data_IF_761884914540
#
_entry.id   IF_761884914540
#
_cell.length_a   1.000
_cell.length_b   1.000
_cell.length_c   1.000
_cell.angle_alpha   90.00
_cell.angle_beta   90.00
_cell.angle_gamma   90.00
#
_symmetry.space_group_name_H-M   'P 1'
#
loop_
_entity.id
_entity.type
_entity.pdbx_description
1 polymer ?
#
# COMPACT_ATOMS: atom_id res chain seq x y z
N UNK A 1 1.91 7.28 -54.86
CA UNK A 1 1.44 6.70 -53.22
C UNK A 1 1.85 7.71 -52.67
N UNK A 2 1.22 8.68 -51.68
CA UNK A 2 2.43 9.18 -50.73
C UNK A 2 2.63 8.19 -49.65
N UNK A 3 4.15 8.30 -49.74
CA UNK A 3 4.96 7.94 -48.21
C UNK A 3 4.53 8.60 -47.05
N UNK A 4 3.26 7.72 -46.30
CA UNK A 4 3.38 8.36 -44.87
C UNK A 4 4.88 8.76 -44.05
N UNK A 5 4.80 9.45 -43.86
CA UNK A 5 6.25 9.70 -42.31
C UNK A 5 5.92 9.09 -41.46
N UNK A 6 6.42 8.10 -40.92
CA UNK A 6 5.98 7.84 -39.66
C UNK A 6 7.36 8.92 -38.45
N UNK A 7 7.07 9.30 -37.55
CA UNK A 7 7.72 10.38 -36.76
C UNK A 7 7.94 8.99 -35.45
N UNK A 8 9.88 8.87 -35.72
CA UNK A 8 10.56 8.74 -34.74
C UNK A 8 10.48 9.12 -33.02
N UNK A 9 9.94 8.56 -32.09
CA UNK A 9 10.39 9.30 -30.85
C UNK A 9 11.02 8.36 -30.12
N UNK A 10 11.66 8.41 -28.82
CA UNK A 10 12.67 7.77 -28.07
C UNK A 10 12.03 7.51 -26.59
N UNK A 11 11.00 6.32 -26.49
CA UNK A 11 10.58 5.96 -25.35
C UNK A 11 11.61 5.53 -23.84
N UNK A 12 11.04 6.48 -22.72
CA UNK A 12 12.11 5.65 -22.09
C UNK A 12 11.47 4.49 -21.08
N UNK A 13 12.08 3.47 -21.28
CA UNK A 13 11.61 1.63 -20.80
C UNK A 13 11.11 1.97 -19.17
N UNK A 14 12.15 3.24 -17.93
CA UNK A 14 12.15 3.36 -17.08
C UNK A 14 10.42 3.89 -16.47
N UNK A 15 10.95 5.40 -17.26
CA UNK A 15 9.61 6.49 -16.64
C UNK A 15 8.38 6.14 -17.78
N UNK A 16 8.67 5.96 -19.44
CA UNK A 16 7.70 6.07 -19.92
C UNK A 16 7.04 7.46 -20.85
N UNK A 17 8.29 8.61 -19.92
CA UNK A 17 8.39 9.40 -21.29
C UNK A 17 8.71 9.23 -22.46
N UNK A 18 7.79 10.34 -23.65
CA UNK A 18 8.76 10.60 -24.69
C UNK A 18 9.58 11.57 -25.39
N UNK A 19 10.66 11.42 -25.81
CA UNK A 19 11.93 12.35 -26.60
C UNK A 19 12.07 12.06 -27.87
N UNK A 20 12.01 13.58 -28.04
CA UNK A 20 11.94 13.69 -29.93
C UNK A 20 13.38 13.43 -30.47
N UNK A 21 14.63 13.29 -29.37
CA UNK A 21 15.96 12.72 -29.51
C UNK A 21 16.61 11.71 -28.28
N UNK A 22 17.13 10.67 -29.18
CA UNK A 22 17.73 9.85 -27.88
C UNK A 22 19.01 10.38 -26.75
N UNK A 23 18.69 10.39 -25.73
CA UNK A 23 19.83 10.67 -24.79
C UNK A 23 20.32 9.19 -24.21
N UNK A 24 21.50 9.38 -23.60
CA UNK A 24 22.47 8.48 -22.93
C UNK A 24 21.54 8.24 -21.81
N UNK A 25 20.57 9.96 -21.07
CA UNK A 25 20.46 9.60 -19.96
C UNK A 25 19.08 9.97 -19.86
N UNK A 26 17.71 9.74 -19.67
CA UNK A 26 16.21 10.42 -19.70
C UNK A 26 16.52 11.49 -19.13
N UNK A 27 16.24 12.67 -19.45
CA UNK A 27 15.48 14.15 -18.87
C UNK A 27 14.55 13.91 -18.36
N UNK A 28 13.55 12.95 -18.05
CA UNK A 28 12.92 13.09 -16.91
C UNK A 28 12.84 12.00 -15.96
N UNK A 29 13.45 11.40 -15.82
CA UNK A 29 13.74 10.16 -14.09
C UNK A 29 15.65 10.25 -14.36
N UNK A 30 15.92 10.75 -14.87
CA UNK A 30 17.42 10.58 -14.75
C UNK A 30 18.26 8.95 -15.06
N UNK A 31 17.05 8.09 -15.21
CA UNK A 31 18.03 6.56 -15.66
C UNK A 31 18.66 6.69 -16.92
N UNK A 32 19.59 5.71 -16.91
CA UNK A 32 20.49 5.88 -17.94
C UNK A 32 20.45 4.43 -18.84
N UNK A 33 20.16 4.62 -20.16
CA UNK A 33 20.15 3.56 -21.07
C UNK A 33 19.19 3.06 -21.32
N UNK A 34 17.75 3.93 -20.97
CA UNK A 34 16.31 3.79 -20.77
C UNK A 34 15.61 4.13 -21.79
N UNK A 35 16.40 4.99 -23.34
CA UNK A 35 15.74 5.79 -24.30
C UNK A 35 15.79 4.39 -25.07
N UNK A 36 14.75 3.62 -25.90
CA UNK A 36 14.75 3.09 -27.28
C UNK A 36 13.62 3.64 -28.06
N UNK A 37 14.10 3.58 -29.32
CA UNK A 37 13.70 4.32 -30.81
C UNK A 37 12.12 3.93 -30.56
N UNK A 38 10.89 4.71 -30.65
CA UNK A 38 9.62 4.07 -31.40
C UNK A 38 8.82 4.85 -32.37
N UNK A 39 8.67 3.73 -33.19
CA UNK A 39 8.25 4.73 -34.46
C UNK A 39 6.57 5.51 -33.99
N UNK A 40 6.07 6.32 -33.99
CA UNK A 40 4.51 6.69 -34.04
C UNK A 40 3.69 6.95 -35.44
N UNK A 41 3.66 5.72 -36.25
CA UNK A 41 2.47 5.39 -36.77
C UNK A 41 1.12 7.10 -37.13
N UNK A 42 1.11 7.24 -37.65
CA UNK A 42 -0.05 7.98 -38.27
C UNK A 42 -1.12 7.61 -38.82
N UNK A 43 -1.97 6.60 -38.14
CA UNK A 43 -3.14 6.47 -38.53
C UNK A 43 -4.15 6.81 -37.36
N UNK A 44 -3.98 7.98 -37.04
CA UNK A 44 -5.57 8.77 -36.85
C UNK A 44 -6.68 8.08 -37.73
N UNK A 45 -6.78 6.62 -37.63
CA UNK A 45 -8.60 6.87 -37.92
C UNK A 45 -9.37 8.21 -37.44
N UNK A 46 -10.40 8.65 -38.16
CA UNK A 46 -10.99 9.43 -37.51
C UNK A 46 -12.41 9.13 -36.64
N UNK A 47 -11.79 8.76 -35.37
CA UNK A 47 -12.48 8.64 -34.42
C UNK A 47 -13.63 9.41 -34.69
N UNK A 48 -14.90 8.79 -34.25
CA UNK A 48 -16.19 10.04 -34.20
C UNK A 48 -15.52 10.96 -33.52
N UNK A 49 -15.88 12.31 -33.86
CA UNK A 49 -15.43 13.42 -32.71
C UNK A 49 -16.75 13.28 -31.77
N UNK A 50 -16.04 12.85 -30.70
CA UNK A 50 -17.35 13.35 -29.80
C UNK A 50 -17.74 14.35 -29.53
N UNK A 51 -18.93 14.98 -29.21
CA UNK A 51 -19.19 16.08 -29.06
C UNK A 51 -18.77 16.19 -27.93
N UNK A 52 -18.25 17.70 -27.75
CA UNK A 52 -17.24 18.20 -26.70
C UNK A 52 -18.52 18.07 -25.54
N UNK A 53 -17.96 17.50 -24.05
CA UNK A 53 -18.78 17.57 -23.38
C UNK A 53 -19.11 19.24 -23.30
N UNK A 54 -20.32 19.37 -22.64
CA UNK A 54 -20.88 20.84 -22.31
C UNK A 54 -20.25 21.08 -21.23
N UNK A 55 -19.64 22.33 -20.73
CA UNK A 55 -19.23 22.54 -19.37
C UNK A 55 -20.43 22.58 -18.51
N UNK A 56 -20.23 22.11 -17.00
CA UNK A 56 -21.11 22.44 -15.87
C UNK A 56 -20.40 23.50 -15.07
N UNK A 57 -21.43 24.26 -14.58
CA UNK A 57 -21.38 24.93 -13.46
C UNK A 57 -20.93 24.08 -12.29
N UNK A 58 -19.97 24.07 -11.31
CA UNK A 58 -19.34 23.88 -10.01
C UNK A 58 -20.88 23.72 -9.10
N UNK A 59 -21.18 25.22 -8.97
CA UNK A 59 -22.81 24.76 -8.22
C UNK A 59 -23.91 23.62 -8.52
N UNK A 60 -24.05 23.69 -10.33
CA UNK A 60 -24.64 22.88 -10.27
C UNK A 60 -24.77 21.25 -10.01
N UNK A 61 -23.61 20.72 -10.23
CA UNK A 61 -22.87 19.40 -9.82
C UNK A 61 -22.95 19.57 -8.04
N UNK A 62 -22.73 20.27 -7.63
CA UNK A 62 -22.74 20.16 -5.89
C UNK A 62 -24.26 20.34 -5.44
N UNK A 63 -25.51 20.83 -6.12
CA UNK A 63 -26.82 20.68 -5.77
C UNK A 63 -27.11 18.78 -6.25
N UNK A 64 -26.71 18.49 -7.29
CA UNK A 64 -26.62 16.96 -7.77
C UNK A 64 -26.66 16.12 -6.47
N UNK A 65 -27.65 14.51 -7.02
CA UNK A 65 -26.64 13.52 -6.31
C UNK A 65 -25.66 13.32 -5.92
N UNK A 66 -25.05 12.83 -4.81
CA UNK A 66 -23.73 12.82 -4.48
C UNK A 66 -23.37 11.48 -5.18
N UNK A 67 -22.58 11.05 -5.50
CA UNK A 67 -22.23 10.16 -6.32
C UNK A 67 -21.67 8.44 -5.25
N UNK A 68 -23.15 8.01 -5.69
CA UNK A 68 -22.84 6.61 -4.96
C UNK A 68 -21.67 5.64 -4.91
N UNK A 69 -21.07 4.92 -3.75
CA UNK A 69 -20.06 4.44 -4.11
C UNK A 69 -20.49 2.80 -4.30
N UNK A 70 -19.94 1.84 -4.62
CA UNK A 70 -20.17 0.60 -5.49
C UNK A 70 -19.53 0.08 -3.63
N UNK A 71 -20.46 -0.95 -2.71
CA UNK A 71 -19.31 -0.99 -1.71
C UNK A 71 -19.04 -2.56 -2.54
N UNK A 72 -17.57 -3.28 -2.22
CA UNK A 72 -17.13 -4.38 -2.79
C UNK A 72 -17.41 -5.73 -2.09
N UNK A 73 -18.31 -5.57 -0.83
CA UNK A 73 -18.58 -6.45 -0.31
C UNK A 73 -17.60 -7.10 1.05
N UNK A 74 -16.38 -6.37 1.16
CA UNK A 74 -15.36 -6.48 1.75
C UNK A 74 -14.73 -5.13 2.34
N UNK A 75 -15.08 -5.25 3.38
CA UNK A 75 -15.26 -3.80 4.72
C UNK A 75 -13.54 -3.66 4.62
N UNK A 76 -12.56 -4.29 4.70
CA UNK A 76 -11.15 -4.25 4.72
C UNK A 76 -10.65 -3.30 3.20
N UNK A 77 -11.42 -3.81 2.35
CA UNK A 77 -10.98 -3.43 0.59
C UNK A 77 -11.93 -1.54 1.10
N UNK A 78 -13.12 -2.26 0.78
CA UNK A 78 -13.99 -0.84 1.52
C UNK A 78 -13.29 0.48 1.74
N UNK A 79 -12.97 -0.09 2.97
CA UNK A 79 -11.82 0.83 3.76
C UNK A 79 -10.90 1.94 3.17
N UNK A 80 -9.77 0.59 2.42
CA UNK A 80 -8.84 1.45 1.33
C UNK A 80 -9.14 2.30 0.51
N UNK A 81 -10.02 1.97 -0.08
CA UNK A 81 -11.11 2.83 -1.29
C UNK A 81 -11.79 4.15 -0.87
N UNK A 82 -11.78 4.44 0.59
CA UNK A 82 -12.72 4.92 0.96
C UNK A 82 -13.81 4.93 1.14
N UNK A 83 -14.44 3.87 1.53
CA UNK A 83 -16.11 3.16 1.20
C UNK A 83 -16.54 2.59 0.09
N UNK A 84 -15.88 2.21 -0.53
CA UNK A 84 -16.04 1.83 -1.94
C UNK A 84 -15.39 2.11 -3.24
N UNK A 85 -16.28 1.06 -4.25
CA UNK A 85 -15.86 1.86 -5.94
C UNK A 85 -16.13 2.84 -6.23
N UNK A 86 -15.48 4.22 -6.67
CA UNK A 86 -16.27 5.21 -7.21
C UNK A 86 -16.70 4.56 -9.40
N UNK A 87 -17.84 4.91 -9.67
CA UNK A 87 -18.14 5.06 -10.87
C UNK A 87 -16.94 6.16 -11.55
N UNK A 88 -16.72 5.43 -12.54
CA UNK A 88 -15.78 6.57 -13.48
C UNK A 88 -14.40 5.99 -13.36
N UNK A 89 -13.96 5.49 -12.45
CA UNK A 89 -13.18 5.30 -11.29
C UNK A 89 -11.78 4.07 -12.28
N UNK A 90 -10.44 4.60 -12.00
CA UNK A 90 -9.36 3.35 -12.95
C UNK A 90 -8.61 3.31 -11.72
N UNK A 91 -8.51 2.15 -11.31
CA UNK A 91 -7.74 1.51 -10.11
C UNK A 91 -6.64 0.45 -10.40
N UNK A 92 -5.67 0.62 -9.96
CA UNK A 92 -4.66 -0.25 -10.07
C UNK A 92 -4.64 -0.82 -8.84
N UNK A 93 -4.42 -2.42 -9.54
CA UNK A 93 -4.35 -3.61 -8.25
C UNK A 93 -3.08 -3.53 -8.26
N UNK A 94 -1.93 -3.70 -7.75
CA UNK A 94 -0.22 -4.05 -8.10
C UNK A 94 -0.27 -5.17 -6.75
N UNK A 95 1.16 -5.85 -7.22
CA UNK A 95 1.43 -6.88 -5.92
C UNK A 95 2.70 -8.03 -6.46
N UNK A 96 3.17 -8.19 -6.21
CA UNK A 96 4.01 -9.85 -6.47
C UNK A 96 3.47 -10.79 -7.12
N UNK A 97 3.79 -11.99 -8.00
CA UNK A 97 3.11 -12.59 -8.80
C UNK A 97 2.61 -13.76 -7.65
N UNK A 98 1.22 -14.17 -7.08
CA UNK A 98 1.02 -15.29 -6.21
C UNK A 98 0.82 -14.46 -5.22
N UNK A 99 0.85 -13.27 -4.86
CA UNK A 99 0.55 -12.93 -3.74
C UNK A 99 -1.36 -12.46 -3.60
N UNK A 100 -1.63 -12.97 -4.28
CA UNK A 100 -3.45 -12.80 -3.96
C UNK A 100 -4.59 -11.59 -4.89
N UNK A 101 -3.78 -10.95 -5.74
CA UNK A 101 -4.33 -9.80 -6.79
C UNK A 101 -5.66 -10.55 -7.12
N UNK A 102 -5.71 -11.67 -7.96
CA UNK A 102 -6.67 -12.23 -8.81
C UNK A 102 -7.59 -13.08 -7.89
N UNK A 103 -7.36 -13.45 -6.63
CA UNK A 103 -8.22 -13.67 -5.82
C UNK A 103 -8.67 -12.67 -5.31
N UNK A 104 -8.23 -11.89 -4.52
CA UNK A 104 -9.38 -10.49 -4.35
C UNK A 104 -9.84 -10.12 -4.95
N UNK A 105 -9.54 -9.66 -6.23
CA UNK A 105 -10.39 -9.12 -7.19
C UNK A 105 -11.69 -10.04 -7.98
N UNK A 106 -11.44 -11.46 -7.63
CA UNK A 106 -12.70 -12.46 -8.08
C UNK A 106 -13.81 -12.21 -6.77
N UNK A 107 -13.13 -12.55 -5.62
CA UNK A 107 -14.15 -12.34 -4.17
C UNK A 107 -14.86 -11.06 -4.06
N UNK A 108 -14.32 -9.90 -4.56
CA UNK A 108 -15.30 -9.12 -4.62
C UNK A 108 -16.36 -9.18 -5.48
N UNK A 109 -16.66 -9.82 -6.76
CA UNK A 109 -17.53 -9.59 -7.79
C UNK A 109 -19.21 -10.25 -7.24
N UNK A 110 -19.10 -10.95 -6.79
CA UNK A 110 -21.17 -11.68 -5.94
C UNK A 110 -21.44 -10.06 -4.76
N UNK A 111 -20.99 -9.18 -4.76
CA UNK A 111 -21.05 -7.97 -4.43
C UNK A 111 -21.92 -7.00 -5.19
N UNK A 112 -22.05 -7.41 -6.67
CA UNK A 112 -22.50 -6.78 -7.67
C UNK A 112 -23.52 -7.28 -8.14
N UNK A 113 -24.76 -6.75 -8.30
CA UNK A 113 -26.17 -6.97 -8.93
C UNK A 113 -26.23 -6.29 -10.30
N UNK A 114 -25.08 -5.79 -10.70
CA UNK A 114 -25.46 -5.39 -12.54
C UNK A 114 -23.69 -6.31 -13.05
N UNK A 115 -24.33 -6.22 -13.96
CA UNK A 115 -23.00 -7.13 -14.70
C UNK A 115 -21.69 -6.81 -15.05
N UNK A 116 -20.79 -7.56 -14.66
CA UNK A 116 -19.13 -7.55 -14.38
C UNK A 116 -18.70 -8.24 -15.29
N UNK A 117 -18.04 -7.62 -15.77
CA UNK A 117 -16.81 -8.06 -16.98
C UNK A 117 -15.73 -8.61 -16.47
N UNK A 118 -15.21 -10.07 -16.26
CA UNK A 118 -13.52 -10.13 -15.92
C UNK A 118 -13.10 -10.76 -16.91
N UNK A 119 -12.07 -9.64 -17.36
CA UNK A 119 -11.10 -10.30 -18.51
C UNK A 119 -9.62 -11.06 -18.30
N UNK A 120 -9.53 -12.46 -18.77
CA UNK A 120 -8.11 -12.95 -18.53
C UNK A 120 -7.62 -13.53 -19.93
N UNK A 121 -6.19 -12.56 -19.59
CA UNK A 121 -5.72 -13.23 -20.82
C UNK A 121 -4.65 -13.78 -20.63
N UNK A 122 -4.19 -14.52 -19.47
CA UNK A 122 -3.24 -15.55 -18.85
C UNK A 122 -3.89 -16.85 -18.44
N UNK A 123 -5.12 -16.96 -18.39
CA UNK A 123 -5.76 -18.11 -17.38
C UNK A 123 -6.88 -18.21 -18.67
N UNK A 124 -7.61 -19.58 -18.65
CA UNK A 124 -8.98 -19.75 -19.49
C UNK A 124 -9.67 -19.64 -18.80
N UNK A 125 -11.20 -19.18 -19.41
CA UNK A 125 -12.24 -19.10 -18.56
C UNK A 125 -12.13 -20.55 -17.96
N UNK A 126 -12.59 -21.68 -17.85
CA UNK A 126 -12.21 -22.86 -17.29
C UNK A 126 -11.80 -22.87 -15.96
N UNK A 127 -10.30 -22.25 -15.84
CA UNK A 127 -9.32 -22.50 -14.70
C UNK A 127 -9.58 -21.33 -14.16
N UNK A 128 -10.20 -20.29 -14.16
CA UNK A 128 -10.86 -18.82 -13.67
C UNK A 128 -12.37 -19.47 -12.92
N UNK A 129 -13.07 -20.45 -13.67
CA UNK A 129 -14.20 -21.45 -12.96
C UNK A 129 -13.81 -22.25 -12.03
N UNK A 130 -12.56 -22.66 -11.83
CA UNK A 130 -12.01 -23.54 -11.11
C UNK A 130 -11.79 -23.17 -9.66
N UNK A 131 -11.15 -21.27 -9.76
CA UNK A 131 -10.37 -20.34 -8.67
C UNK A 131 -12.07 -20.24 -8.16
N UNK A 132 -12.90 -19.79 -8.69
CA UNK A 132 -14.22 -19.14 -8.25
C UNK A 132 -15.21 -20.10 -7.37
N UNK A 133 -15.05 -21.52 -7.94
CA UNK A 133 -15.44 -22.68 -7.24
C UNK A 133 -14.56 -22.92 -5.40
N UNK A 134 -13.54 -22.72 -5.81
CA UNK A 134 -12.54 -22.81 -4.54
C UNK A 134 -12.93 -22.03 -3.78
N UNK A 135 -12.82 -20.14 -4.35
CA UNK A 135 -13.29 -19.26 -3.48
C UNK A 135 -14.88 -18.90 -3.11
N UNK A 136 -16.20 -19.72 -3.28
CA UNK A 136 -17.12 -19.79 -3.22
C UNK A 136 -17.81 -19.01 -3.82
N UNK A 137 -17.20 -18.47 -5.06
CA UNK A 137 -17.61 -17.13 -5.85
C UNK A 137 -18.70 -17.86 -6.76
N UNK A 138 -19.95 -17.44 -6.31
CA UNK A 138 -21.22 -17.51 -7.54
C UNK A 138 -21.77 -16.19 -7.84
N UNK A 139 -21.99 -16.16 -9.01
CA UNK A 139 -22.66 -14.99 -9.64
C UNK A 139 -22.84 -15.01 -11.10
N UNK A 140 -24.14 -14.79 -11.28
CA UNK A 140 -25.49 -14.85 -12.19
C UNK A 140 -24.43 -13.48 -13.24
N UNK A 141 -24.15 -12.51 -12.38
CA UNK A 141 -23.79 -11.22 -13.30
C UNK A 141 -21.98 -11.70 -13.82
N UNK A 142 -21.62 -12.22 -13.78
CA UNK A 142 -20.24 -12.18 -14.08
C UNK A 142 -20.45 -12.77 -15.44
N UNK A 143 -19.79 -12.12 -16.06
CA UNK A 143 -18.71 -12.44 -17.40
C UNK A 143 -17.44 -12.30 -17.59
N UNK A 144 -17.11 -13.58 -18.23
CA UNK A 144 -15.67 -14.32 -18.16
C UNK A 144 -15.53 -14.03 -20.14
N UNK A 145 -14.18 -13.56 -19.55
CA UNK A 145 -13.64 -13.33 -21.44
C UNK A 145 -12.28 -13.59 -21.43
N UNK A 146 -11.48 -14.11 -21.85
CA UNK A 146 -10.28 -14.84 -22.37
C UNK A 146 -9.70 -13.61 -23.45
N UNK A 147 -10.47 -12.58 -24.01
CA UNK A 147 -9.51 -11.15 -24.73
C UNK A 147 -9.27 -10.65 -24.75
N UNK A 148 -7.43 -10.31 -25.53
CA UNK A 148 -6.18 -9.68 -24.74
C UNK A 148 -6.29 -8.41 -25.61
N UNK A 149 -7.09 -8.56 -27.29
CA UNK A 149 -7.15 -7.06 -27.64
C UNK A 149 -7.95 -6.25 -26.88
N UNK A 150 -7.73 -5.15 -27.12
CA UNK A 150 -8.37 -3.69 -25.75
C UNK A 150 -9.41 -3.34 -27.01
N UNK A 151 -9.24 -3.61 -28.34
CA UNK A 151 -10.53 -3.18 -29.41
C UNK A 151 -12.23 -4.15 -28.79
N UNK A 152 -11.24 -5.38 -28.84
CA UNK A 152 -12.26 -6.95 -28.48
C UNK A 152 -13.13 -6.26 -27.17
N UNK A 153 -12.54 -6.12 -26.12
CA UNK A 153 -12.62 -6.14 -24.60
C UNK A 153 -13.77 -4.59 -24.62
N UNK A 154 -13.48 -3.76 -25.40
CA UNK A 154 -13.98 -2.19 -25.74
C UNK A 154 -15.52 -2.97 -26.40
N UNK A 155 -15.53 -3.88 -27.54
CA UNK A 155 -16.74 -4.05 -28.12
C UNK A 155 -17.83 -4.99 -26.85
N UNK A 156 -16.99 -5.43 -25.82
CA UNK A 156 -17.74 -6.89 -24.84
C UNK A 156 -18.59 -5.41 -23.98
N UNK A 157 -17.93 -4.78 -23.67
CA UNK A 157 -18.10 -3.39 -22.77
C UNK A 157 -19.57 -2.76 -23.27
N UNK A 158 -19.24 -2.58 -25.07
CA UNK A 158 -20.35 -1.72 -24.94
C UNK A 158 -21.80 -2.72 -25.01
N UNK A 159 -21.71 -4.13 -25.53
CA UNK A 159 -22.41 -5.13 -25.23
C UNK A 159 -22.91 -5.69 -24.33
N UNK A 160 -22.32 -5.78 -22.90
CA UNK A 160 -22.80 -6.04 -21.88
C UNK A 160 -22.93 -4.86 -20.94
N UNK A 161 -22.46 -4.06 -21.16
CA UNK A 161 -22.74 -2.73 -20.16
C UNK A 161 -22.67 -2.82 -18.77
N UNK A 162 -21.29 -3.39 -18.11
CA UNK A 162 -21.16 -3.66 -17.25
C UNK A 162 -20.91 -2.51 -16.23
N UNK A 163 -21.20 -2.76 -14.74
CA UNK A 163 -20.53 -1.70 -13.96
C UNK A 163 -19.47 -1.69 -13.09
N UNK A 164 -18.67 -3.02 -13.55
CA UNK A 164 -17.06 -3.21 -13.16
C UNK A 164 -16.29 -4.09 -14.38
N UNK A 165 -15.44 -3.62 -14.80
CA UNK A 165 -14.79 -4.41 -15.44
C UNK A 165 -13.13 -4.36 -14.77
N UNK A 166 -12.51 -5.68 -14.74
CA UNK A 166 -11.63 -6.38 -14.09
C UNK A 166 -10.81 -6.69 -15.61
N UNK A 167 -9.04 -6.40 -15.19
CA UNK A 167 -8.27 -6.74 -16.27
C UNK A 167 -7.31 -7.47 -15.79
N UNK A 168 -7.39 -8.68 -16.16
CA UNK A 168 -6.16 -9.63 -15.40
C UNK A 168 -5.30 -10.63 -16.44
N UNK A 169 -4.19 -9.91 -16.59
CA UNK A 169 -3.30 -8.51 -16.18
C UNK A 169 -3.21 -7.60 -17.78
N UNK A 170 -2.88 -6.36 -16.75
CA UNK A 170 -2.23 -5.18 -18.00
C UNK A 170 -1.22 -5.56 -19.06
N UNK A 171 -0.42 -6.75 -18.81
CA UNK A 171 0.97 -6.94 -19.14
C UNK A 171 0.50 -7.95 -20.15
N UNK A 172 -1.08 -8.62 -20.81
CA UNK A 172 -0.97 -9.55 -21.65
C UNK A 172 -2.07 -8.62 -22.78
N UNK A 173 -2.73 -7.73 -22.23
CA UNK A 173 -3.42 -6.90 -22.91
C UNK A 173 -3.07 -5.98 -24.10
N UNK A 174 -2.93 -5.83 -24.85
CA UNK A 174 -2.41 -4.99 -26.45
C UNK A 174 -3.97 -4.37 -27.46
N UNK A 175 -3.12 -3.11 -28.08
CA UNK A 175 -3.91 -2.79 -29.24
C UNK A 175 -3.40 -3.13 -30.84
N UNK A 176 -4.13 -3.45 -31.76
CA UNK A 176 -3.94 -3.67 -32.89
C UNK A 176 -3.25 -2.24 -33.76
N UNK A 177 -3.31 -0.89 -33.15
CA UNK A 177 -3.25 0.32 -32.88
C UNK A 177 -1.77 0.24 -33.10
N UNK A 178 -0.83 -0.76 -32.31
CA UNK A 178 0.70 -0.83 -32.16
C UNK A 178 1.37 -1.98 -32.61
N UNK A 179 2.59 -1.78 -33.10
CA UNK A 179 3.34 -2.60 -33.58
C UNK A 179 4.22 -3.46 -32.84
N UNK A 180 4.26 -3.10 -31.40
CA UNK A 180 4.98 -3.40 -30.51
C UNK A 180 4.16 -4.67 -30.12
N UNK A 181 5.51 -5.46 -29.16
CA UNK A 181 4.68 -6.77 -28.39
C UNK A 181 4.27 -6.59 -27.03
N UNK A 182 2.48 -7.14 -26.95
CA UNK A 182 2.37 -7.74 -25.90
C UNK A 182 3.28 -7.06 -24.75
N UNK A 183 2.63 -6.52 -23.37
CA UNK A 183 3.52 -6.10 -21.95
C UNK A 183 4.72 -5.05 -21.91
N UNK A 184 4.92 -4.72 -23.37
CA UNK A 184 6.05 -3.54 -23.57
C UNK A 184 5.18 -2.16 -23.33
N UNK A 185 5.91 -1.36 -22.83
CA UNK A 185 5.58 0.09 -22.39
C UNK A 185 4.69 0.86 -22.97
N UNK A 186 4.67 1.07 -24.56
CA UNK A 186 3.52 1.54 -25.30
C UNK A 186 2.60 0.87 -25.59
N UNK A 187 2.61 -0.48 -25.26
CA UNK A 187 1.14 -1.36 -25.75
C UNK A 187 0.13 -1.11 -23.85
N UNK A 188 1.02 -0.76 -22.81
CA UNK A 188 0.48 -1.01 -21.61
C UNK A 188 -0.01 0.84 -21.14
N UNK A 189 0.70 1.58 -21.69
CA UNK A 189 0.38 2.85 -22.12
C UNK A 189 -1.07 3.39 -22.62
N UNK A 190 -0.71 3.12 -24.11
CA UNK A 190 -2.05 3.01 -25.13
C UNK A 190 -3.43 2.03 -24.23
N UNK A 191 -2.98 1.12 -23.69
CA UNK A 191 -4.42 0.34 -23.20
C UNK A 191 -4.69 1.40 -21.85
N UNK A 192 -4.11 1.04 -20.96
CA UNK A 192 -4.45 2.45 -19.95
C UNK A 192 -4.97 3.22 -20.29
N UNK A 193 -4.33 3.84 -20.88
CA UNK A 193 -5.31 5.08 -21.58
C UNK A 193 -6.64 4.82 -22.27
N UNK A 194 -6.56 4.06 -22.90
CA UNK A 194 -8.33 3.46 -23.95
C UNK A 194 -9.02 3.29 -22.35
N UNK A 195 -9.06 2.48 -21.45
CA UNK A 195 -9.55 2.31 -20.18
C UNK A 195 -9.97 3.21 -19.79
N UNK A 196 -9.00 4.23 -19.49
CA UNK A 196 -9.25 5.65 -18.56
C UNK A 196 -10.30 6.33 -18.89
N UNK A 197 -10.18 6.36 -20.62
CA UNK A 197 -11.28 7.05 -21.25
C UNK A 197 -12.41 5.97 -21.22
N UNK A 198 -12.33 5.11 -21.21
CA UNK A 198 -13.21 3.56 -20.99
C UNK A 198 -14.25 4.22 -19.80
N UNK A 199 -13.44 3.86 -18.90
CA UNK A 199 -13.91 4.18 -17.44
C UNK A 199 -14.82 5.78 -16.89
N UNK A 200 -13.97 7.16 -17.96
CA UNK A 200 -14.59 8.52 -17.56
C UNK A 200 -15.86 8.58 -18.57
N UNK A 201 -16.08 8.40 -19.79
CA UNK A 201 -16.76 8.18 -20.68
C UNK A 201 -18.25 7.72 -20.36
N UNK A 202 -18.50 5.95 -19.97
CA UNK A 202 -19.20 5.14 -19.64
C UNK A 202 -19.59 5.39 -18.07
N UNK A 203 -18.97 6.16 -17.51
CA UNK A 203 -18.78 5.84 -15.77
C UNK A 203 -19.27 4.60 -15.11
N UNK A 204 -17.97 3.55 -15.59
CA UNK A 204 -17.60 2.18 -14.94
C UNK A 204 -16.50 1.96 -14.54
N UNK A 205 -16.47 1.57 -13.52
CA UNK A 205 -15.33 1.55 -12.24
C UNK A 205 -14.75 -0.08 -13.08
N UNK A 206 -13.36 0.70 -13.17
CA UNK A 206 -11.88 -0.46 -13.88
C UNK A 206 -11.33 -0.65 -13.02
N UNK A 207 -10.88 -2.04 -13.19
CA UNK A 207 -9.45 -2.44 -11.75
C UNK A 207 -8.55 -2.83 -13.21
N UNK A 208 -7.60 -2.86 -13.03
CA UNK A 208 -6.48 -3.32 -13.79
C UNK A 208 -5.74 -4.37 -12.64
N UNK A 209 -5.10 -5.39 -12.91
CA UNK A 209 -4.24 -5.89 -12.28
C UNK A 209 -2.86 -5.78 -12.74
N UNK A 210 -1.50 -5.79 -12.18
CA UNK A 210 -0.31 -5.14 -12.60
C UNK A 210 0.47 -5.67 -12.03
N UNK A 211 1.57 -6.69 -12.29
CA UNK A 211 2.57 -7.28 -11.62
C UNK A 211 3.55 -6.27 -11.11
N UNK A 212 4.16 -6.90 -10.35
CA UNK A 212 5.67 -6.40 -9.92
C UNK A 212 6.54 -6.85 -9.99
N UNK A 213 7.65 -5.71 -10.78
CA UNK A 213 9.06 -6.81 -11.03
C UNK A 213 9.68 -7.08 -9.74
N UNK A 214 11.08 -7.89 -9.87
CA UNK A 214 12.12 -8.14 -8.67
C UNK A 214 12.31 -6.96 -7.66
N UNK A 215 12.05 -5.37 -8.34
CA UNK A 215 12.72 -4.42 -7.49
C UNK A 215 11.74 -3.79 -6.77
N UNK A 216 10.67 -4.52 -6.80
CA UNK A 216 9.29 -4.00 -6.39
C UNK A 216 8.58 -2.53 -7.35
N UNK A 217 8.97 -2.46 -8.19
CA UNK A 217 8.28 -1.75 -9.80
C UNK A 217 7.21 -2.17 -10.09
N UNK A 218 6.00 -1.61 -10.71
CA UNK A 218 5.42 -2.27 -11.39
C UNK A 218 6.31 -2.93 -13.24
N UNK A 219 5.86 -3.83 -13.36
CA UNK A 219 6.56 -4.39 -14.78
C UNK A 219 5.93 -3.29 -15.67
N UNK A 220 6.42 -2.37 -16.11
CA UNK A 220 6.04 -1.31 -17.21
C UNK A 220 5.53 0.06 -16.37
N UNK A 221 6.31 1.13 -16.73
CA UNK A 221 6.45 2.19 -16.16
C UNK A 221 5.62 3.04 -14.56
N UNK A 222 6.15 2.99 -13.95
CA UNK A 222 5.43 4.13 -12.90
C UNK A 222 4.37 5.35 -13.61
N UNK A 223 4.63 5.15 -14.88
CA UNK A 223 3.67 5.91 -15.90
C UNK A 223 1.94 5.52 -15.35
N UNK A 224 1.65 4.07 -15.18
CA UNK A 224 0.48 3.63 -14.78
C UNK A 224 -0.53 4.35 -13.50
N UNK A 225 0.73 4.19 -12.43
CA UNK A 225 0.76 5.05 -11.11
C UNK A 225 0.03 6.45 -11.13
N UNK A 226 0.82 7.03 -12.47
CA UNK A 226 -0.17 8.55 -12.83
C UNK A 226 -1.31 8.83 -13.26
N UNK A 227 -1.61 7.92 -14.51
CA UNK A 227 -2.65 7.55 -15.31
C UNK A 227 -4.18 7.07 -14.17
N UNK A 228 -3.88 6.33 -13.58
CA UNK A 228 -4.97 5.83 -12.54
C UNK A 228 -5.35 6.58 -11.48
N UNK A 229 -7.11 6.77 -11.13
CA UNK A 229 -7.26 7.46 -9.96
C UNK A 229 -6.83 6.89 -8.64
N UNK A 230 -6.96 5.86 -8.51
CA UNK A 230 -6.27 4.88 -7.04
C UNK A 230 -5.47 3.57 -7.49
N UNK A 231 -4.78 3.85 -6.52
CA UNK A 231 -3.17 2.78 -6.60
C UNK A 231 -3.05 1.79 -5.25
N UNK A 232 -3.19 0.33 -5.41
CA UNK A 232 -3.58 -0.09 -4.51
C UNK A 232 -2.38 -1.40 -4.56
N UNK A 233 -1.57 -1.70 -3.90
CA UNK A 233 -0.96 -2.89 -3.35
C UNK A 233 -1.05 -3.95 -2.72
N UNK A 234 -0.97 -5.14 -3.01
CA UNK A 234 -1.08 -6.22 -2.08
C UNK A 234 0.55 -6.65 -1.77
N UNK A 235 0.73 -6.16 -0.50
CA UNK A 235 2.29 -6.60 0.48
C UNK A 235 1.84 -7.89 1.37
N UNK A 236 2.89 -8.40 1.23
CA UNK A 236 3.17 -9.92 2.24
C UNK A 236 4.21 -10.39 1.85
N UNK A 237 4.90 -11.46 2.27
CA UNK A 237 5.67 -12.24 2.52
C UNK A 237 5.55 -14.06 2.09
N UNK A 238 6.48 -14.95 2.48
CA UNK A 238 5.72 -15.77 1.52
C UNK A 238 5.73 -16.86 3.16
N UNK A 239 6.10 -15.85 4.70
CA UNK A 239 6.35 -16.75 5.67
C UNK A 239 5.73 -16.28 6.43
N UNK A 240 4.49 -15.71 6.00
CA UNK A 240 3.46 -15.06 7.09
C UNK A 240 2.48 -15.09 5.94
N UNK A 241 1.41 -15.63 6.88
CA UNK A 241 -0.48 -15.79 6.39
C UNK A 241 -0.73 -14.62 5.72
N UNK A 242 -0.42 -13.73 6.64
CA UNK A 242 -0.99 -12.01 6.33
C UNK A 242 -0.93 -11.30 5.34
N UNK A 243 -1.88 -10.30 4.71
CA UNK A 243 -1.47 -9.81 3.63
C UNK A 243 -1.76 -8.46 3.39
N UNK A 244 -1.47 -7.20 3.72
CA UNK A 244 -1.78 -6.03 3.41
C UNK A 244 -2.17 -5.31 2.27
N UNK A 245 -3.29 -5.00 2.46
CA UNK A 245 -3.66 -3.81 1.42
C UNK A 245 -3.80 -2.37 1.20
N UNK A 246 -2.40 -2.09 1.03
CA UNK A 246 -1.65 -0.39 1.03
C UNK A 246 -2.61 0.61 0.03
N UNK A 247 -3.50 1.48 0.21
CA UNK A 247 -3.43 2.44 -0.58
C UNK A 247 -2.02 3.71 -0.77
N UNK A 248 -1.36 3.23 -1.77
CA UNK A 248 -0.01 4.59 -2.22
C UNK A 248 -0.39 5.71 -2.85
N UNK A 249 -1.60 5.80 -3.86
CA UNK A 249 -2.40 6.78 -4.34
C UNK A 249 -4.26 6.54 -4.12
N UNK A 250 -4.91 7.52 -3.97
CA UNK A 250 -6.20 7.77 -3.74
C UNK A 250 -7.03 9.06 -3.88
N UNK A 251 -7.16 9.58 -5.37
CA UNK A 251 -8.09 10.81 -5.40
C UNK A 251 -9.33 11.12 -4.62
N UNK A 252 -9.66 9.85 -4.51
CA UNK A 252 -11.14 10.38 -3.71
C UNK A 252 -11.44 9.72 -2.28
N UNK A 253 -10.29 9.33 -2.04
CA UNK A 253 -10.20 9.15 -0.16
C UNK A 253 -8.70 9.29 0.72
N UNK A 254 -8.54 9.22 1.46
CA UNK A 254 -7.31 9.06 2.12
C UNK A 254 -6.32 8.27 1.65
N UNK A 255 -5.10 8.51 1.15
CA UNK A 255 -3.66 7.38 0.97
C UNK A 255 -3.22 6.82 1.97
N UNK A 256 -2.65 6.12 2.13
CA UNK A 256 -1.70 5.31 3.31
C UNK A 256 -2.70 4.83 3.68
N UNK A 257 -4.25 3.92 3.69
CA UNK A 257 -4.84 3.58 4.52
C UNK A 257 -4.58 2.19 4.17
N UNK A 258 -4.99 1.07 4.62
CA UNK A 258 -4.42 -0.33 4.95
C UNK A 258 -5.54 -1.16 5.21
N UNK A 259 -5.85 -2.30 4.59
CA UNK A 259 -6.73 -3.29 4.93
C UNK A 259 -5.80 -4.63 5.25
N UNK A 260 -6.14 -5.49 6.41
CA UNK A 260 -5.47 -6.62 6.25
C UNK A 260 -6.26 -7.83 6.51
N UNK A 261 -5.59 -8.35 5.71
CA UNK A 261 -5.92 -10.17 5.39
C UNK A 261 -5.35 -11.04 5.57
N UNK A 262 -5.59 -12.42 6.14
CA UNK A 262 -5.27 -13.81 6.12
C UNK A 262 -5.45 -14.26 4.83
N UNK A 263 -4.45 -15.19 4.14
CA UNK A 263 -4.63 -15.92 3.24
C UNK A 263 -4.99 -17.54 3.82
N UNK A 264 -5.99 -17.81 3.32
CA UNK A 264 -6.45 -19.02 3.99
C UNK A 264 -7.17 -20.27 2.03
N UNK A 265 -7.17 -21.58 2.18
CA UNK A 265 -7.55 -22.27 1.24
C UNK A 265 -8.46 -21.57 0.45
N UNK A 266 -9.61 -21.10 1.27
CA UNK A 266 -10.63 -20.26 0.10
C UNK A 266 -10.58 -18.94 -0.14
N UNK A 267 -9.46 -18.31 0.28
CA UNK A 267 -8.94 -17.01 -0.39
C UNK A 267 -8.78 -16.07 0.98
N UNK A 268 -8.41 -14.75 0.64
CA UNK A 268 -8.50 -13.66 1.59
C UNK A 268 -9.28 -13.39 2.70
N UNK A 269 -8.96 -13.23 3.69
CA UNK A 269 -10.24 -13.30 4.84
C UNK A 269 -9.89 -11.95 5.62
N UNK A 270 -10.82 -11.49 5.96
CA UNK A 270 -10.39 -9.94 6.49
C UNK A 270 -10.29 -10.58 8.14
N UNK A 271 -9.03 -9.92 8.47
CA UNK A 271 -8.76 -8.99 10.04
C UNK A 271 -9.48 -8.08 10.23
N UNK A 272 -10.33 -8.13 11.40
CA UNK A 272 -11.50 -7.11 12.40
C UNK A 272 -10.32 -6.77 12.94
N UNK A 273 -9.44 -7.29 13.78
CA UNK A 273 -8.45 -6.91 14.37
C UNK A 273 -7.11 -6.92 14.20
N UNK A 274 -6.39 -6.41 13.66
CA UNK A 274 -4.72 -6.51 13.43
C UNK A 274 -3.98 -6.35 14.48
N UNK A 275 -4.29 -5.70 15.65
CA UNK A 275 -3.34 -5.47 16.82
C UNK A 275 -3.70 -6.83 17.15
N UNK A 276 -4.59 -7.45 17.74
CA UNK A 276 -4.53 -9.07 18.09
C UNK A 276 -3.89 -10.03 17.35
N UNK A 277 -4.18 -9.69 16.17
CA UNK A 277 -3.11 -10.73 15.23
C UNK A 277 -1.34 -10.90 15.66
N UNK A 278 -0.99 -9.08 15.50
CA UNK A 278 0.32 -9.12 15.68
C UNK A 278 0.96 -9.11 17.25
N UNK A 279 -0.20 -9.19 18.18
CA UNK A 279 0.77 -9.65 19.82
C UNK A 279 0.31 -10.90 20.42
N UNK A 280 -0.49 -11.81 19.26
CA UNK A 280 -1.06 -13.17 19.25
C UNK A 280 0.44 -13.89 20.23
N UNK A 281 1.38 -13.89 20.57
CA UNK A 281 2.39 -14.80 19.90
C UNK A 281 3.46 -13.84 20.82
N UNK A 282 2.73 -12.72 21.32
CA UNK A 282 3.89 -11.86 22.48
C UNK A 282 4.24 -13.13 23.52
N UNK A 283 5.70 -12.31 24.22
CA UNK A 283 5.89 -13.27 25.32
C UNK A 283 6.03 -11.90 26.25
N UNK A 284 5.51 -12.01 27.46
CA UNK A 284 5.58 -11.31 28.29
C UNK A 284 6.82 -11.67 29.73
N UNK A 285 7.40 -12.26 29.66
CA UNK A 285 8.32 -12.57 30.01
C UNK A 285 10.38 -13.04 29.75
N UNK A 286 10.24 -11.81 28.86
CA UNK A 286 11.70 -11.84 28.26
C UNK A 286 12.05 -10.34 27.76
N UNK A 287 12.81 -10.04 28.12
CA UNK A 287 13.82 -8.47 27.94
C UNK A 287 13.75 -7.52 26.36
N UNK A 288 13.93 -7.13 26.24
CA UNK A 288 13.83 -6.20 25.14
C UNK A 288 12.41 -6.69 24.16
N UNK A 289 11.16 -6.17 24.52
CA UNK A 289 10.24 -6.18 24.08
C UNK A 289 8.88 -5.28 24.60
N UNK A 290 8.83 -4.43 23.13
CA UNK A 290 7.96 -3.13 23.90
C UNK A 290 6.80 -3.05 22.68
N UNK A 291 5.23 -2.33 23.40
CA UNK A 291 4.33 -2.28 22.17
C UNK A 291 4.30 -0.53 21.87
N UNK A 292 4.29 -0.67 20.54
CA UNK A 292 4.01 0.82 19.80
C UNK A 292 2.88 0.47 18.81
N UNK A 293 1.43 1.78 19.11
CA UNK A 293 1.23 2.05 18.09
C UNK A 293 0.92 2.72 17.04
N UNK A 294 1.47 1.82 16.02
CA UNK A 294 1.60 2.54 14.76
C UNK A 294 0.10 2.97 13.68
N UNK A 295 0.45 3.84 13.10
CA UNK A 295 -0.88 4.72 12.27
C UNK A 295 -0.23 4.29 10.73
N UNK A 296 -1.27 3.28 10.24
CA UNK A 296 -1.24 2.91 8.97
C UNK A 296 -2.52 3.66 8.54
N UNK A 297 -2.34 4.92 7.56
CA UNK A 297 -3.24 5.84 7.24
C UNK A 297 -4.13 6.43 8.49
N UNK A 298 -5.26 5.93 8.63
CA UNK A 298 -6.03 6.32 10.00
C UNK A 298 -6.08 5.45 10.90
N UNK A 299 -5.82 4.41 10.62
CA UNK A 299 -5.89 3.38 11.66
C UNK A 299 -4.65 3.07 12.19
N UNK A 300 -4.73 3.06 13.70
CA UNK A 300 -4.06 2.91 14.75
C UNK A 300 -3.90 1.27 14.80
N UNK A 301 -2.55 0.67 15.02
CA UNK A 301 -2.52 -0.93 15.11
C UNK A 301 -0.96 -1.28 16.03
N UNK A 302 -1.74 -1.93 17.22
CA UNK A 302 -0.55 -2.25 17.73
C UNK A 302 0.77 -3.46 17.48
N UNK A 303 1.93 -3.40 17.60
CA UNK A 303 2.44 -3.71 16.97
C UNK A 303 3.91 -3.86 18.24
N UNK A 304 4.49 -5.14 18.34
CA UNK A 304 5.28 -5.66 18.92
C UNK A 304 7.20 -5.19 18.27
N UNK A 305 7.64 -4.43 18.96
CA UNK A 305 8.97 -4.29 18.88
C UNK A 305 10.35 -5.08 19.53
N UNK A 306 10.96 -5.62 18.89
CA UNK A 306 11.67 -6.65 19.49
C UNK A 306 12.79 -6.21 19.32
N UNK A 307 13.84 -6.19 20.27
CA UNK A 307 15.37 -6.08 20.17
C UNK A 307 16.28 -7.08 21.35
N UNK A 308 17.10 -7.19 20.63
CA UNK A 308 18.32 -8.17 20.78
C UNK A 308 19.53 -7.32 21.02
N UNK A 309 20.12 -7.27 22.09
CA UNK A 309 21.21 -7.05 22.56
C UNK A 309 22.40 -7.69 22.92
N UNK A 310 23.22 -8.33 22.18
CA UNK A 310 24.54 -9.02 22.55
C UNK A 310 26.37 -8.78 22.96
N UNK A 311 27.25 -8.82 23.36
CA UNK A 311 28.50 -8.52 22.87
C UNK A 311 28.71 -8.94 21.66
N UNK A 312 29.78 -7.93 20.99
CA UNK A 312 30.17 -7.92 19.75
C UNK A 312 31.18 -9.38 20.00
N UNK A 313 31.56 -10.46 19.13
CA UNK A 313 32.33 -11.68 19.29
C UNK A 313 33.31 -11.34 18.18
N UNK A 314 33.20 -10.69 17.54
CA UNK A 314 34.27 -10.21 16.14
C UNK A 314 34.52 -8.96 15.37
N UNK A 315 34.55 -8.61 16.42
CA UNK A 315 35.32 -6.89 16.53
C UNK A 315 34.70 -5.87 15.65
N UNK A 316 33.61 -5.79 14.51
CA UNK A 316 32.96 -4.66 14.52
C UNK A 316 31.37 -5.43 14.15
N UNK A 317 30.63 -4.24 15.71
CA UNK A 317 29.62 -4.58 16.15
C UNK A 317 28.53 -4.73 15.27
N UNK A 318 27.79 -5.57 14.82
CA UNK A 318 26.32 -6.18 13.73
C UNK A 318 24.95 -5.11 14.14
N UNK A 319 24.64 -4.37 12.91
CA UNK A 319 23.77 -4.33 12.99
C UNK A 319 22.09 -3.81 12.39
N UNK A 320 21.42 -4.89 12.80
CA UNK A 320 20.07 -5.60 11.85
C UNK A 320 19.06 -4.44 12.14
N UNK A 321 18.32 -4.70 11.07
CA UNK A 321 17.03 -4.11 11.65
C UNK A 321 15.96 -5.13 10.52
N UNK A 322 14.66 -5.27 11.20
CA UNK A 322 13.89 -5.50 9.98
C UNK A 322 12.35 -4.77 10.33
N UNK A 323 11.62 -4.07 9.43
CA UNK A 323 10.59 -3.32 9.38
C UNK A 323 10.91 -1.75 10.01
N UNK A 324 12.11 -1.58 10.46
CA UNK A 324 12.33 0.03 11.09
C UNK A 324 13.45 0.30 10.06
N UNK A 325 13.85 1.94 10.20
CA UNK A 325 14.77 2.86 9.02
C UNK A 325 16.24 2.31 9.71
N UNK A 326 17.21 1.65 9.40
CA UNK A 326 18.29 1.69 9.28
C UNK A 326 19.27 3.09 10.22
N UNK A 327 19.17 4.09 9.54
CA UNK A 327 19.40 4.89 9.62
C UNK A 327 19.16 5.84 11.33
N UNK A 328 18.05 5.73 11.37
CA UNK A 328 16.91 6.05 12.76
C UNK A 328 17.64 5.19 13.87
N UNK A 329 17.72 3.92 13.51
CA UNK A 329 18.18 2.88 14.49
C UNK A 329 19.55 4.02 15.06
N UNK A 330 20.29 3.74 14.24
CA UNK A 330 22.06 4.54 14.47
C UNK A 330 21.99 6.00 14.92
N UNK A 331 21.43 6.74 15.11
CA UNK A 331 20.47 7.50 15.91
C UNK A 331 20.25 7.56 17.25
N UNK A 332 19.56 6.29 17.38
CA UNK A 332 19.17 6.17 18.80
C UNK A 332 20.12 5.34 19.85
N UNK A 333 20.57 4.79 18.94
CA UNK A 333 21.96 3.68 19.57
C UNK A 333 22.97 4.96 20.17
N UNK A 334 22.73 6.00 19.35
CA UNK A 334 23.92 7.02 20.19
C UNK A 334 23.36 7.50 20.91
N UNK A 335 21.47 8.42 20.92
CA UNK A 335 21.16 8.89 22.12
C UNK A 335 21.42 8.00 23.20
N UNK A 336 21.28 6.71 23.02
CA UNK A 336 21.34 5.95 24.14
C UNK A 336 22.88 6.05 25.17
N UNK A 337 23.50 5.94 24.36
CA UNK A 337 25.08 6.15 24.75
C UNK A 337 25.37 7.61 25.73
N UNK A 338 25.20 8.33 24.70
CA UNK A 338 25.68 9.55 25.26
C UNK A 338 24.63 10.24 26.09
N UNK A 339 23.03 9.84 26.33
CA UNK A 339 22.15 10.66 26.98
C UNK A 339 22.07 9.54 28.01
N UNK A 340 22.31 8.40 28.70
CA UNK A 340 21.44 7.09 28.84
C UNK A 340 22.90 6.56 30.13
N UNK A 341 24.15 6.62 28.84
CA UNK A 341 25.12 6.29 29.48
C UNK A 341 25.48 4.65 29.31
N UNK A 342 24.65 4.07 28.26
CA UNK A 342 24.34 2.75 27.66
C UNK A 342 25.10 2.73 26.31
N UNK A 343 26.15 1.69 26.62
CA UNK A 343 27.12 2.11 26.03
C UNK A 343 26.71 0.53 24.61
N UNK A 344 26.73 0.91 23.76
CA UNK A 344 26.56 0.49 22.54
C UNK A 344 27.78 0.29 21.40
N UNK A 345 28.89 0.65 21.45
CA UNK A 345 30.27 0.36 20.79
C UNK A 345 30.29 -0.54 20.54
N UNK A 346 30.38 -1.72 21.47
CA UNK A 346 30.57 -3.25 21.55
C UNK A 346 29.92 -4.06 21.21
N UNK A 347 28.43 -3.73 20.85
CA UNK A 347 27.09 -4.64 21.02
C UNK A 347 26.66 -4.52 19.76
N UNK A 348 26.54 -6.26 19.72
CA UNK A 348 25.79 -6.49 18.66
C UNK A 348 24.18 -5.90 18.86
N UNK A 349 23.56 -5.37 17.78
CA UNK A 349 21.99 -4.68 17.93
C UNK A 349 21.15 -5.33 16.55
N UNK A 350 20.29 -6.04 17.20
CA UNK A 350 18.99 -6.57 16.29
C UNK A 350 17.95 -6.12 16.52
N UNK A 351 16.97 -5.35 15.49
CA UNK A 351 15.76 -4.70 16.08
C UNK A 351 14.96 -5.64 14.80
N UNK A 352 13.37 -5.99 15.09
CA UNK A 352 12.67 -6.93 14.45
C UNK A 352 11.08 -6.01 14.84
N UNK A 353 10.15 -5.60 14.21
CA UNK A 353 9.02 -5.38 13.71
C UNK A 353 8.30 -7.08 13.96
N UNK A 354 7.45 -7.39 14.68
CA UNK A 354 6.23 -8.06 15.15
C UNK A 354 5.56 -8.11 13.77
N UNK A 355 4.90 -8.97 12.83
CA UNK A 355 4.63 -8.98 11.76
C UNK A 355 4.92 -8.48 10.17
N UNK A 356 5.91 -8.17 10.31
CA UNK A 356 6.79 -8.15 8.97
C UNK A 356 5.99 -7.01 8.05
N UNK A 357 5.42 -5.60 9.44
CA UNK A 357 5.05 -4.02 8.98
C UNK A 357 6.35 -3.36 9.08
N UNK A 358 6.11 -2.62 7.88
CA UNK A 358 7.33 -1.43 7.79
C UNK A 358 6.88 -0.20 8.43
N UNK A 359 7.29 0.01 9.80
CA UNK A 359 6.87 1.20 10.01
C UNK A 359 8.12 2.52 9.99
N UNK A 360 7.38 3.53 9.28
CA UNK A 360 7.99 5.34 9.09
C UNK A 360 7.88 6.03 10.22
N UNK A 361 6.97 5.73 11.03
CA UNK A 361 6.23 6.43 11.93
C UNK A 361 7.34 7.01 12.97
N UNK A 362 8.30 7.91 13.24
CA UNK A 362 9.07 8.76 14.18
C UNK A 362 8.07 8.41 15.51
N UNK A 363 7.26 8.29 15.64
CA UNK A 363 6.51 7.90 16.98
C UNK A 363 7.27 6.41 17.50
N UNK A 364 7.54 5.42 16.92
CA UNK A 364 8.12 4.38 17.41
C UNK A 364 9.32 4.80 18.00
N UNK A 365 9.95 5.50 17.85
CA UNK A 365 11.62 5.60 18.75
C UNK A 365 11.48 5.42 20.25
N UNK A 366 10.70 5.98 20.80
CA UNK A 366 10.42 5.81 22.42
C UNK A 366 10.74 4.09 22.48
N UNK A 367 9.68 3.24 21.82
CA UNK A 367 9.41 2.02 21.72
C UNK A 367 10.93 1.49 21.39
N UNK A 368 11.51 1.83 20.48
CA UNK A 368 12.55 0.77 19.63
C UNK A 368 13.76 1.37 21.00
N UNK A 369 13.68 2.38 20.98
CA UNK A 369 14.98 2.81 22.28
C UNK A 369 15.07 2.25 23.90
N UNK A 370 13.60 1.60 23.88
CA UNK A 370 13.17 1.14 25.45
C UNK A 370 13.62 -0.21 25.09
N UNK A 371 13.32 -0.75 23.96
CA UNK A 371 13.18 -2.22 23.69
C UNK A 371 15.13 -2.41 23.94
N UNK A 372 15.88 -2.11 22.89
CA UNK A 372 17.35 -1.30 22.96
C UNK A 372 17.44 -1.98 24.33
N UNK A 373 17.32 -0.94 25.03
CA UNK A 373 17.77 -0.85 26.84
C UNK A 373 17.26 -1.68 27.60
N UNK A 374 15.92 -2.22 27.32
CA UNK A 374 15.44 -3.62 28.39
C UNK A 374 16.36 -5.02 27.83
N UNK A 375 17.06 -4.78 26.44
CA UNK A 375 17.80 -6.07 26.31
C UNK A 375 19.29 -5.58 26.73
N UNK A 376 19.71 -4.44 27.03
CA UNK A 376 21.45 -4.27 26.90
C UNK A 376 21.36 -4.54 28.57
N UNK A 377 20.37 -4.16 29.04
CA UNK A 377 20.42 -4.61 30.63
C UNK A 377 19.75 -5.47 31.46
N UNK A 378 19.26 -6.21 30.17
CA UNK A 378 18.00 -7.67 30.56
C UNK A 378 17.14 -7.52 31.68
N UNK A 379 16.38 -6.49 31.41
CA UNK A 379 15.23 -6.00 32.82
C UNK A 379 13.97 -5.82 31.94
N UNK A 380 12.88 -6.82 32.40
CA UNK A 380 11.53 -6.65 32.18
C UNK A 380 11.14 -5.24 32.21
N UNK A 381 10.11 -5.04 31.04
CA UNK A 381 9.12 -4.35 30.86
C UNK A 381 7.96 -4.65 31.76
N UNK A 382 6.88 -3.55 32.53
CA UNK A 382 5.59 -3.23 32.69
C UNK A 382 4.81 -4.20 31.21
N UNK A 383 4.72 -5.38 31.65
CA UNK A 383 3.42 -6.08 30.58
C UNK A 383 2.79 -5.29 29.81
N UNK A 384 1.82 -4.38 30.64
CA UNK A 384 0.75 -3.20 30.04
C UNK A 384 0.98 -1.69 30.13
N UNK A 385 2.24 -1.73 29.25
CA UNK A 385 2.57 -0.15 29.36
C UNK A 385 2.76 -0.07 27.50
N UNK A 386 2.70 1.07 27.04
CA UNK A 386 2.43 1.55 25.72
C UNK A 386 3.66 2.59 25.49
N UNK A 387 4.57 2.70 24.54
CA UNK A 387 5.38 3.33 24.66
C UNK A 387 5.21 4.41 22.97
N UNK A 388 5.19 5.73 23.22
CA UNK A 388 5.05 6.69 22.28
C UNK A 388 5.78 7.77 22.29
N UNK A 389 6.21 8.32 21.14
CA UNK A 389 7.19 9.35 21.26
C UNK A 389 8.32 9.45 20.06
N UNK A 390 8.27 10.55 19.55
CA UNK A 390 9.46 10.42 18.37
C UNK A 390 11.21 11.30 19.86
N UNK A 391 12.37 10.94 19.64
CA UNK A 391 13.49 10.98 19.97
C UNK A 391 14.11 11.34 19.06
N UNK A 392 14.39 12.80 19.72
CA UNK A 392 15.71 13.71 19.14
C UNK A 392 17.00 13.40 20.03
N UNK A 393 17.84 14.47 19.07
CA UNK A 393 19.51 13.67 19.31
C UNK A 393 19.79 14.28 20.42
N UNK A 394 19.34 15.34 21.29
CA UNK A 394 19.32 15.69 22.74
C UNK A 394 19.08 14.78 23.88
N UNK A 395 17.98 13.73 23.09
CA UNK A 395 17.11 13.02 24.23
C UNK A 395 16.18 13.30 24.28
N UNK A 396 15.43 14.53 23.91
CA UNK A 396 14.17 15.14 24.42
C UNK A 396 13.14 14.21 23.74
N UNK A 397 11.62 13.81 24.44
CA UNK A 397 10.76 13.15 23.51
C UNK A 397 9.85 14.41 23.07
N UNK A 398 9.45 13.96 21.64
CA UNK A 398 8.47 15.31 21.03
C UNK A 398 7.42 14.76 20.28
N UNK A 399 6.51 15.85 20.49
CA UNK A 399 5.53 15.67 20.01
C UNK A 399 4.80 14.60 18.90
N UNK A 400 4.03 14.05 18.81
CA UNK A 400 3.48 12.86 17.82
C UNK A 400 2.08 13.46 17.21
N UNK A 401 1.58 12.56 16.34
CA UNK A 401 0.37 13.18 15.39
C UNK A 401 -0.88 11.98 16.50
N UNK A 402 -2.31 12.51 16.35
CA UNK A 402 -2.70 11.62 16.75
C UNK A 402 -2.93 10.62 18.10
N UNK A 403 -2.47 11.31 18.74
CA UNK A 403 -1.99 10.70 20.20
C UNK A 403 -3.34 9.91 20.79
N UNK A 404 -4.44 10.33 20.75
CA UNK A 404 -5.81 10.18 21.22
C UNK A 404 -6.20 8.83 20.48
N UNK A 405 -6.16 8.60 19.39
CA UNK A 405 -6.36 8.05 18.25
C UNK A 405 -5.55 6.40 19.15
N UNK A 406 -4.22 6.41 19.23
CA UNK A 406 -3.60 5.73 19.55
C UNK A 406 -3.32 5.32 21.13
N UNK A 407 -3.80 6.34 21.71
CA UNK A 407 -4.41 5.64 23.28
C UNK A 407 -5.62 4.80 23.24
N UNK A 408 -6.65 5.57 22.53
CA UNK A 408 -8.04 4.72 22.20
C UNK A 408 -7.79 3.27 21.93
N UNK A 409 -7.08 3.08 20.61
CA UNK A 409 -6.91 1.78 20.32
C UNK A 409 -6.05 0.46 21.49
N UNK A 410 -5.10 1.31 22.20
CA UNK A 410 -4.63 0.49 23.26
C UNK A 410 -5.49 0.39 24.68
N UNK A 411 -6.01 1.37 24.85
CA UNK A 411 -7.17 0.84 25.81
C UNK A 411 -7.97 0.10 25.46
N UNK A 412 -8.47 0.08 24.04
CA UNK A 412 -9.24 -0.79 23.62
C UNK A 412 -9.50 -2.40 23.83
N UNK A 413 -7.57 -2.76 23.78
CA UNK A 413 -6.74 -3.97 23.61
C UNK A 413 -6.23 -4.26 25.44
N UNK A 414 -7.08 -3.55 26.01
CA UNK A 414 -6.84 -3.92 27.07
C UNK A 414 -5.51 -3.42 28.12
N UNK A 415 -4.25 -2.46 27.39
CA UNK A 415 -3.50 -1.87 27.98
C UNK A 415 -3.69 -0.73 29.19
N UNK A 416 -2.74 -0.38 30.18
CA UNK A 416 -2.99 0.35 31.85
C UNK A 416 -2.60 1.70 31.53
N UNK A 417 -1.32 1.47 30.51
CA UNK A 417 -0.20 2.67 30.84
C UNK A 417 0.13 2.76 29.65
N UNK A 418 0.25 4.03 29.09
CA UNK A 418 0.93 4.72 28.07
C UNK A 418 1.95 5.90 28.87
N UNK A 419 2.80 6.31 28.16
CA UNK A 419 3.68 6.82 27.81
C UNK A 419 4.21 7.92 26.88
N UNK A 420 4.28 8.82 26.75
CA UNK A 420 3.88 9.93 25.74
C UNK A 420 4.39 11.37 25.95
N UNK A 421 4.57 12.24 25.08
CA UNK A 421 5.20 13.21 25.07
C UNK A 421 4.56 14.21 25.84
N UNK A 422 5.04 14.79 26.79
CA UNK A 422 4.37 15.98 27.85
C UNK A 422 3.75 17.13 26.99
N UNK A 423 4.14 17.06 25.97
CA UNK A 423 3.50 18.72 24.97
C UNK A 423 2.55 17.82 24.42
N UNK A 424 1.65 16.70 24.26
CA UNK A 424 0.96 15.95 23.12
C UNK A 424 -0.26 15.66 24.64
N UNK A 425 0.46 15.67 25.86
CA UNK A 425 -0.36 15.50 27.48
C UNK A 425 -1.23 16.39 27.40
N UNK A 426 -0.22 17.32 27.67
CA UNK A 426 -1.12 18.87 28.32
C UNK A 426 -2.08 19.41 26.75
N UNK A 427 -1.95 19.32 25.64
CA UNK A 427 -2.79 19.23 25.00
C UNK A 427 -4.26 18.24 24.11
N UNK A 428 -4.33 17.21 25.25
CA UNK A 428 -5.61 16.69 25.43
C UNK A 428 -6.89 17.39 26.07
N UNK A 429 -7.94 17.81 25.19
CA UNK A 429 -8.73 18.12 26.07
C UNK A 429 -9.51 17.30 26.88
N UNK A 430 -9.58 15.92 26.98
CA UNK A 430 -9.95 15.04 27.79
C UNK A 430 -9.51 13.93 27.78
N UNK A 431 -8.73 13.19 28.92
CA UNK A 431 -8.11 11.75 29.11
C UNK A 431 -8.97 11.13 29.44
N UNK A 432 -8.82 9.65 28.67
CA UNK A 432 -9.37 8.90 28.35
C UNK A 432 -9.61 8.07 29.85
N UNK A 433 -10.49 7.60 30.10
CA UNK A 433 -10.82 7.47 31.71
C UNK A 433 -10.80 5.72 31.55
N UNK A 434 -9.92 4.82 32.66
CA UNK A 434 -9.28 3.62 32.46
C UNK A 434 -7.85 3.21 31.53
N UNK A 435 -7.18 4.73 31.38
CA UNK A 435 -5.61 3.96 31.20
C UNK A 435 -5.03 5.93 31.92
N UNK A 436 -3.45 4.76 32.59
CA UNK A 436 -2.76 5.72 32.87
C UNK A 436 -2.05 6.17 31.84
N UNK A 437 -2.18 8.13 31.96
CA UNK A 437 -0.85 8.52 31.10
C UNK A 437 -0.07 9.27 31.55
N UNK A 438 1.21 8.81 31.24
CA UNK A 438 2.85 9.24 31.86
C UNK A 438 3.36 10.32 30.67
N UNK A 439 3.20 11.77 31.12
CA UNK A 439 3.79 12.75 29.85
C UNK A 439 5.32 12.77 30.09
N UNK A 440 5.93 12.41 28.95
CA UNK A 440 7.77 12.76 29.49
C UNK A 440 8.26 13.64 28.47
N UNK A 441 8.90 14.38 29.17
CA UNK A 441 9.88 14.72 28.08
C UNK A 441 11.40 14.81 27.50
N UNK A 442 11.80 14.12 27.88
CA UNK A 442 12.99 13.31 27.55
C UNK A 442 13.09 11.76 27.78
N UNK A 443 13.78 10.95 27.51
CA UNK A 443 14.06 9.59 27.75
C UNK A 443 14.50 9.50 29.10
N UNK A 444 15.51 10.30 29.69
CA UNK A 444 15.65 9.71 30.84
C UNK A 444 14.64 9.74 31.66
N UNK A 445 13.43 10.47 32.08
CA UNK A 445 12.20 10.69 32.49
C UNK A 445 11.48 8.95 32.13
N UNK A 446 11.26 9.07 31.05
CA UNK A 446 10.51 7.08 30.54
C UNK A 446 11.25 6.27 30.80
N UNK A 447 12.71 6.43 30.78
CA UNK A 447 13.50 5.15 31.69
C UNK A 447 13.25 5.03 33.64
N UNK A 448 13.06 6.23 33.83
CA UNK A 448 12.46 6.09 35.39
C UNK A 448 11.07 5.81 35.93
N UNK A 449 10.39 5.17 34.77
CA UNK A 449 8.62 5.04 34.77
C UNK A 449 9.17 3.65 34.42
N UNK A 450 9.92 3.16 33.70
CA UNK A 450 10.10 1.79 33.28
C UNK A 450 11.41 0.77 34.21
N UNK A 451 12.20 1.56 34.52
CA UNK A 451 13.50 0.80 35.04
C UNK A 451 13.91 1.17 36.79
#
# INVERSE_FOLDING_TARGET
MPQLKSKIVYLCSACGNDHPKWYGQCPSCNEWGTLGEFKVSKKRKKGNSGLARDSRKLSDILQGEEVKRIPTGIAEMDRVLGGGLLPGSLILLGGNPGIGKSTLALQILPAFTKPVLYVSAEESEEQIGLRARRLNVNSDTLHLSSENRIEGILDQVSLIQPELVVIDSIQTVFSDALDSLPGSVSQIRECGQQLLQLAKQRNIAVIIIGHLTKEGIIAGPKMLEHMVDVVLYIEGDDRHDHRILRSAKNRFGTSNEVGIFKMESNGLIEVKNPSELFLAERRDDISGSTIFPSLEGSRPILVEVQALVSNANFGTPQRNVNGFDFKRLAMLLAVLEKRLGILMGTQDVFVNLVGGLKIDDPAADLAVITAVASSARDKLLPKSVILIGEVGLGGEVRSVSRLDTRINEAKALGFKSVIAPTANVKRMKTQPKGIKISGVTNVGEAFHLLF
#
